data_IF_676129147795
#
_entry.id   IF_676129147795
#
_cell.length_a   1.000
_cell.length_b   1.000
_cell.length_c   1.000
_cell.angle_alpha   90.00
_cell.angle_beta   90.00
_cell.angle_gamma   90.00
#
_symmetry.space_group_name_H-M   'P 1'
#
loop_
_entity.id
_entity.type
_entity.pdbx_description
1 polymer ?
2 non-polymer ?
3 water ?
#
# COMPACT_ATOMS: atom_id res chain seq x y z
N UNK A 12 -8.49 9.60 18.77
CA UNK A 12 -8.01 9.55 17.40
C UNK A 12 -7.56 8.12 17.05
N UNK A 13 -7.16 7.94 15.80
CA UNK A 13 -6.87 6.59 15.31
C UNK A 13 -5.49 6.13 15.73
N UNK A 14 -5.44 4.89 16.22
CA UNK A 14 -4.19 4.19 16.47
C UNK A 14 -4.39 2.79 15.94
N UNK A 15 -3.59 2.39 14.97
CA UNK A 15 -3.81 1.13 14.28
C UNK A 15 -2.81 0.08 14.69
N UNK A 16 -3.24 -1.18 14.61
CA UNK A 16 -2.36 -2.31 14.56
C UNK A 16 -2.65 -3.06 13.27
N UNK A 17 -1.78 -3.99 12.91
CA UNK A 17 -2.03 -4.82 11.74
C UNK A 17 -1.51 -6.22 11.98
N UNK A 18 -2.01 -7.14 11.17
CA UNK A 18 -1.59 -8.53 11.18
C UNK A 18 -1.54 -9.04 9.74
N UNK A 19 -0.90 -10.18 9.58
CA UNK A 19 -0.92 -10.80 8.26
C UNK A 19 -2.34 -11.21 7.88
N UNK A 20 -2.62 -11.12 6.58
CA UNK A 20 -3.92 -11.52 6.07
C UNK A 20 -4.15 -13.01 6.30
N UNK A 21 -5.42 -13.37 6.48
CA UNK A 21 -5.86 -14.76 6.70
C UNK A 21 -6.93 -15.02 5.65
N UNK A 22 -6.59 -15.78 4.61
CA UNK A 22 -7.57 -15.99 3.53
C UNK A 22 -8.84 -16.67 4.02
N UNK A 23 -8.73 -17.53 5.04
CA UNK A 23 -9.91 -18.27 5.51
C UNK A 23 -10.92 -17.38 6.22
N UNK A 24 -10.55 -16.15 6.58
CA UNK A 24 -11.47 -15.30 7.32
C UNK A 24 -11.63 -13.92 6.70
N UNK A 25 -10.61 -13.43 5.98
CA UNK A 25 -10.61 -12.05 5.49
C UNK A 25 -11.20 -11.91 4.10
N UNK A 26 -11.47 -13.01 3.42
CA UNK A 26 -11.89 -12.93 2.02
C UNK A 26 -13.18 -12.12 1.89
N UNK A 27 -14.15 -12.35 2.77
CA UNK A 27 -15.42 -11.66 2.62
C UNK A 27 -15.23 -10.14 2.66
N UNK A 28 -14.47 -9.66 3.65
CA UNK A 28 -14.26 -8.22 3.81
C UNK A 28 -13.48 -7.64 2.63
N UNK A 29 -12.37 -8.28 2.28
CA UNK A 29 -11.52 -7.76 1.20
C UNK A 29 -12.29 -7.74 -0.12
N UNK A 30 -13.06 -8.80 -0.40
CA UNK A 30 -13.92 -8.82 -1.58
C UNK A 30 -14.91 -7.66 -1.57
N UNK A 31 -15.52 -7.39 -0.41
CA UNK A 31 -16.45 -6.28 -0.32
C UNK A 31 -15.75 -4.95 -0.62
N UNK A 32 -14.58 -4.74 -0.01
CA UNK A 32 -13.89 -3.47 -0.21
C UNK A 32 -13.51 -3.27 -1.67
N UNK A 33 -13.06 -4.33 -2.32
CA UNK A 33 -12.65 -4.26 -3.71
C UNK A 33 -13.83 -3.98 -4.63
N UNK A 34 -15.04 -4.26 -4.18
CA UNK A 34 -16.20 -4.02 -5.01
C UNK A 34 -16.76 -2.63 -4.94
N UNK A 35 -16.26 -1.82 -4.01
CA UNK A 35 -16.71 -0.44 -3.89
C UNK A 35 -16.15 0.39 -5.04
N UNK A 36 -16.95 1.25 -5.66
CA UNK A 36 -16.44 2.01 -6.82
C UNK A 36 -15.21 2.84 -6.51
N UNK A 37 -15.03 3.31 -5.29
CA UNK A 37 -13.83 4.08 -4.94
C UNK A 37 -12.56 3.24 -4.99
N UNK A 38 -12.70 1.91 -5.01
CA UNK A 38 -11.56 1.01 -5.13
C UNK A 38 -11.22 0.66 -6.57
N UNK A 39 -11.75 1.37 -7.57
CA UNK A 39 -11.65 0.90 -8.94
C UNK A 39 -10.21 0.80 -9.45
N UNK A 40 -9.26 1.55 -8.87
CA UNK A 40 -7.89 1.42 -9.35
C UNK A 40 -7.27 0.07 -9.04
N UNK A 41 -7.85 -0.68 -8.09
CA UNK A 41 -7.43 -2.06 -7.87
C UNK A 41 -7.89 -3.00 -8.98
N UNK A 42 -8.83 -2.56 -9.82
CA UNK A 42 -9.25 -3.32 -11.00
C UNK A 42 -9.85 -4.68 -10.61
N UNK A 43 -10.63 -4.70 -9.53
CA UNK A 43 -11.24 -5.94 -9.06
C UNK A 43 -12.74 -5.75 -8.82
N UNK A 44 -13.36 -4.79 -9.50
CA UNK A 44 -14.80 -4.62 -9.39
C UNK A 44 -15.49 -5.85 -9.99
N UNK A 45 -16.53 -6.32 -9.33
CA UNK A 45 -17.30 -7.44 -9.87
C UNK A 45 -16.50 -8.74 -9.93
N UNK A 46 -15.48 -8.88 -9.08
CA UNK A 46 -14.73 -10.11 -8.94
C UNK A 46 -15.50 -11.12 -8.09
N UNK A 47 -15.11 -12.38 -8.21
CA UNK A 47 -15.63 -13.41 -7.35
C UNK A 47 -14.75 -13.56 -6.12
N UNK A 48 -15.24 -14.31 -5.14
CA UNK A 48 -14.42 -14.62 -3.98
C UNK A 48 -13.17 -15.37 -4.39
N UNK A 49 -13.29 -16.34 -5.29
CA UNK A 49 -12.12 -17.06 -5.75
C UNK A 49 -11.11 -16.14 -6.44
N UNK A 50 -11.61 -15.14 -7.18
CA UNK A 50 -10.70 -14.16 -7.78
C UNK A 50 -9.91 -13.42 -6.71
N UNK A 51 -10.58 -13.04 -5.63
CA UNK A 51 -9.91 -12.33 -4.55
C UNK A 51 -8.96 -13.24 -3.81
N UNK A 52 -9.32 -14.52 -3.61
CA UNK A 52 -8.39 -15.47 -3.01
C UNK A 52 -7.12 -15.56 -3.85
N UNK A 53 -7.24 -15.60 -5.19
CA UNK A 53 -6.06 -15.66 -6.03
C UNK A 53 -5.21 -14.39 -5.88
N UNK A 54 -5.85 -13.22 -5.85
CA UNK A 54 -5.11 -11.97 -5.64
C UNK A 54 -4.28 -12.05 -4.37
N UNK A 55 -4.89 -12.51 -3.28
CA UNK A 55 -4.19 -12.59 -1.99
C UNK A 55 -3.09 -13.63 -2.04
N UNK A 56 -3.38 -14.80 -2.62
CA UNK A 56 -2.38 -15.85 -2.72
C UNK A 56 -1.17 -15.38 -3.52
N UNK A 57 -1.42 -14.73 -4.65
CA UNK A 57 -0.31 -14.25 -5.47
C UNK A 57 0.51 -13.22 -4.71
N UNK A 58 -0.15 -12.36 -3.94
CA UNK A 58 0.56 -11.36 -3.14
C UNK A 58 1.39 -12.00 -2.04
N UNK A 59 1.04 -13.21 -1.62
CA UNK A 59 1.72 -13.92 -0.57
C UNK A 59 2.76 -14.91 -1.04
N UNK A 60 2.99 -15.01 -2.34
CA UNK A 60 3.75 -16.11 -2.92
C UNK A 60 5.25 -15.85 -3.04
N UNK A 61 5.72 -14.65 -2.72
CA UNK A 61 7.16 -14.44 -2.79
C UNK A 61 7.86 -15.40 -1.82
N UNK A 62 9.09 -15.83 -2.12
CA UNK A 62 9.79 -16.65 -1.14
C UNK A 62 10.07 -15.95 0.19
N UNK A 63 10.21 -14.60 0.17
CA UNK A 63 10.62 -13.86 1.37
C UNK A 63 9.39 -13.52 2.21
N UNK A 64 9.36 -13.89 3.49
CA UNK A 64 8.16 -13.66 4.29
C UNK A 64 7.88 -12.20 4.59
N UNK A 65 8.79 -11.27 4.28
CA UNK A 65 8.48 -9.86 4.55
C UNK A 65 7.34 -9.36 3.69
N UNK A 66 7.16 -9.93 2.51
CA UNK A 66 6.15 -9.48 1.56
C UNK A 66 4.82 -10.16 1.84
N UNK A 67 3.76 -9.53 1.37
CA UNK A 67 2.42 -10.04 1.46
C UNK A 67 1.45 -8.98 1.93
N UNK A 68 0.19 -9.38 1.99
CA UNK A 68 -0.84 -8.46 2.42
C UNK A 68 -1.05 -8.54 3.95
N UNK A 69 -1.40 -7.39 4.51
CA UNK A 69 -1.69 -7.20 5.93
C UNK A 69 -3.04 -6.50 6.08
N UNK A 70 -3.68 -6.70 7.22
CA UNK A 70 -4.97 -6.10 7.55
C UNK A 70 -4.82 -5.22 8.78
N UNK A 71 -5.29 -3.98 8.68
CA UNK A 71 -5.23 -3.04 9.77
C UNK A 71 -6.52 -3.08 10.59
N UNK A 72 -6.35 -2.90 11.89
CA UNK A 72 -7.41 -2.95 12.88
C UNK A 72 -7.44 -1.71 13.77
N UNK A 73 -8.63 -1.37 14.22
CA UNK A 73 -8.88 -0.35 15.25
C UNK A 73 -10.16 -0.74 15.96
N UNK A 74 -10.13 -0.77 17.29
CA UNK A 74 -11.32 -1.06 18.09
C UNK A 74 -11.98 -2.37 17.66
N UNK A 75 -11.15 -3.34 17.29
CA UNK A 75 -11.61 -4.68 17.01
C UNK A 75 -12.11 -4.91 15.61
N UNK A 76 -12.12 -3.88 14.77
CA UNK A 76 -12.71 -3.95 13.45
C UNK A 76 -11.67 -3.69 12.37
N UNK A 77 -11.84 -4.38 11.26
CA UNK A 77 -10.96 -4.21 10.11
C UNK A 77 -11.14 -2.83 9.52
N UNK A 78 -10.04 -2.21 9.12
CA UNK A 78 -10.03 -0.83 8.66
C UNK A 78 -9.46 -0.65 7.26
N UNK A 79 -8.47 -1.46 6.89
CA UNK A 79 -7.80 -1.34 5.60
C UNK A 79 -6.96 -2.58 5.37
N UNK A 80 -6.51 -2.71 4.12
CA UNK A 80 -5.57 -3.74 3.69
C UNK A 80 -4.38 -3.01 3.10
N UNK A 81 -3.19 -3.53 3.31
CA UNK A 81 -2.03 -3.02 2.60
C UNK A 81 -1.19 -4.18 2.13
N UNK A 82 -0.58 -4.01 0.96
CA UNK A 82 0.31 -5.01 0.39
C UNK A 82 1.72 -4.44 0.41
N UNK A 83 2.66 -5.16 1.01
CA UNK A 83 4.08 -4.85 0.90
C UNK A 83 4.62 -5.85 -0.10
N UNK A 84 4.97 -5.39 -1.31
CA UNK A 84 5.31 -6.28 -2.41
C UNK A 84 6.76 -6.17 -2.81
N UNK A 85 7.26 -7.23 -3.46
CA UNK A 85 8.62 -7.28 -3.98
C UNK A 85 8.67 -6.47 -5.27
N UNK A 86 9.39 -5.35 -5.30
CA UNK A 86 9.45 -4.57 -6.55
C UNK A 86 9.93 -5.40 -7.74
N UNK A 87 10.80 -6.38 -7.51
CA UNK A 87 11.44 -7.11 -8.61
C UNK A 87 10.53 -8.10 -9.30
N UNK A 88 9.34 -8.35 -8.77
CA UNK A 88 8.33 -9.18 -9.42
C UNK A 88 7.07 -8.38 -9.75
N UNK A 89 7.17 -7.06 -9.81
CA UNK A 89 6.07 -6.15 -10.07
C UNK A 89 6.29 -5.44 -11.41
N UNK A 90 5.34 -4.57 -11.75
CA UNK A 90 5.46 -3.74 -12.95
C UNK A 90 6.71 -2.88 -12.90
N UNK A 91 7.18 -2.55 -11.69
CA UNK A 91 8.33 -1.69 -11.57
C UNK A 91 9.55 -2.27 -12.26
N UNK A 92 9.62 -3.60 -12.32
CA UNK A 92 10.79 -4.30 -12.84
C UNK A 92 10.72 -4.55 -14.35
N UNK A 93 9.67 -4.11 -15.01
CA UNK A 93 9.66 -4.16 -16.47
C UNK A 93 10.91 -3.46 -17.01
N UNK A 94 11.58 -4.02 -18.01
CA UNK A 94 12.71 -3.28 -18.60
C UNK A 94 12.28 -1.89 -19.04
N UNK A 95 13.07 -0.89 -18.69
CA UNK A 95 12.86 0.46 -19.18
C UNK A 95 11.93 1.36 -18.40
N UNK A 96 11.40 0.94 -17.23
CA UNK A 96 10.51 1.85 -16.50
C UNK A 96 11.25 3.05 -15.90
N UNK A 97 12.55 2.93 -15.68
CA UNK A 97 13.29 3.95 -14.97
C UNK A 97 13.37 3.75 -13.48
N UNK A 98 12.64 2.77 -12.93
CA UNK A 98 12.86 2.36 -11.55
C UNK A 98 14.28 1.82 -11.42
N UNK A 99 15.00 2.28 -10.41
CA UNK A 99 16.35 1.78 -10.10
C UNK A 99 16.27 1.09 -8.75
N UNK A 100 16.24 -0.24 -8.78
CA UNK A 100 16.11 -1.04 -7.56
C UNK A 100 17.33 -0.86 -6.64
N UNK A 101 17.06 -0.68 -5.36
CA UNK A 101 18.07 -0.66 -4.31
C UNK A 101 17.70 -1.75 -3.30
N UNK A 102 18.70 -2.51 -2.85
CA UNK A 102 18.48 -3.49 -1.81
C UNK A 102 17.71 -2.85 -0.65
N UNK A 103 16.68 -3.56 -0.18
CA UNK A 103 15.84 -3.05 0.88
C UNK A 103 14.62 -2.31 0.39
N UNK A 104 14.41 -2.21 -0.91
CA UNK A 104 13.21 -1.58 -1.43
C UNK A 104 11.99 -2.48 -1.21
N UNK A 105 10.87 -1.87 -0.83
CA UNK A 105 9.60 -2.56 -0.71
C UNK A 105 8.52 -1.72 -1.38
N UNK A 106 7.69 -2.35 -2.18
CA UNK A 106 6.55 -1.68 -2.77
C UNK A 106 5.35 -1.69 -1.86
N UNK A 107 4.44 -0.73 -2.05
CA UNK A 107 3.24 -0.69 -1.23
C UNK A 107 2.01 -0.32 -2.04
N UNK A 108 0.92 -1.05 -1.80
CA UNK A 108 -0.41 -0.68 -2.23
C UNK A 108 -1.32 -0.64 -1.00
N UNK A 109 -2.31 0.27 -1.02
CA UNK A 109 -3.28 0.46 0.05
C UNK A 109 -4.71 0.31 -0.48
N UNK A 110 -5.54 -0.41 0.27
CA UNK A 110 -6.97 -0.54 0.02
C UNK A 110 -7.70 -0.21 1.31
N UNK A 111 -8.47 0.87 1.32
CA UNK A 111 -9.21 1.22 2.53
C UNK A 111 -10.55 0.52 2.52
N UNK A 112 -11.11 0.28 3.71
CA UNK A 112 -12.38 -0.41 3.76
C UNK A 112 -13.47 0.45 3.14
N UNK A 113 -14.57 -0.22 2.80
CA UNK A 113 -15.71 0.42 2.14
C UNK A 113 -16.57 1.25 3.10
N UNK A 114 -16.28 1.24 4.40
CA UNK A 114 -16.98 2.12 5.32
C UNK A 114 -16.79 3.58 4.88
N UNK A 115 -17.85 4.36 4.96
CA UNK A 115 -17.81 5.74 4.52
C UNK A 115 -17.48 6.73 5.63
N UNK A 116 -17.88 6.45 6.87
CA UNK A 116 -17.84 7.44 7.94
C UNK A 116 -16.59 7.24 8.78
N UNK A 117 -15.75 8.27 8.81
CA UNK A 117 -14.46 8.21 9.49
C UNK A 117 -14.33 9.39 10.46
N UNK A 118 -13.45 9.22 11.44
CA UNK A 118 -13.00 10.31 12.29
C UNK A 118 -11.93 11.11 11.56
N UNK A 119 -11.57 12.30 12.04
CA UNK A 119 -10.55 13.09 11.36
C UNK A 119 -9.21 12.37 11.23
N UNK A 120 -8.56 12.59 10.10
CA UNK A 120 -7.20 12.13 9.87
C UNK A 120 -7.05 10.64 9.65
N UNK A 121 -8.10 9.97 9.17
CA UNK A 121 -8.07 8.52 9.00
C UNK A 121 -6.89 8.10 8.12
N UNK A 122 -6.82 8.60 6.89
CA UNK A 122 -5.80 8.08 5.99
C UNK A 122 -4.39 8.53 6.36
N UNK A 123 -4.24 9.63 7.10
CA UNK A 123 -2.92 9.98 7.60
C UNK A 123 -2.44 8.99 8.63
N UNK A 124 -3.30 8.61 9.54
CA UNK A 124 -2.94 7.58 10.51
C UNK A 124 -2.71 6.24 9.83
N UNK A 125 -3.48 5.93 8.80
CA UNK A 125 -3.24 4.71 8.01
C UNK A 125 -1.84 4.73 7.44
N UNK A 126 -1.47 5.83 6.80
CA UNK A 126 -0.20 5.86 6.14
C UNK A 126 0.97 5.82 7.13
N UNK A 127 0.84 6.53 8.27
CA UNK A 127 1.90 6.45 9.27
C UNK A 127 2.10 5.02 9.73
N UNK A 128 1.02 4.29 9.93
CA UNK A 128 1.13 2.91 10.38
C UNK A 128 1.80 2.04 9.33
N UNK A 129 1.39 2.19 8.07
CA UNK A 129 1.95 1.38 7.00
C UNK A 129 3.44 1.63 6.87
N UNK A 130 3.85 2.90 6.88
CA UNK A 130 5.24 3.23 6.67
C UNK A 130 6.08 2.71 7.84
N UNK A 131 5.60 2.91 9.08
CA UNK A 131 6.34 2.36 10.21
C UNK A 131 6.49 0.86 10.08
N UNK A 132 5.40 0.18 9.69
CA UNK A 132 5.46 -1.26 9.53
C UNK A 132 6.49 -1.64 8.48
N UNK A 133 6.48 -0.95 7.33
CA UNK A 133 7.43 -1.29 6.27
C UNK A 133 8.87 -1.11 6.75
N UNK A 134 9.18 0.00 7.42
CA UNK A 134 10.56 0.24 7.82
C UNK A 134 10.99 -0.60 9.01
N UNK A 135 10.15 -0.73 10.02
CA UNK A 135 10.56 -1.30 11.30
C UNK A 135 10.25 -2.77 11.44
N UNK A 136 9.20 -3.27 10.80
CA UNK A 136 8.85 -4.68 10.85
C UNK A 136 9.33 -5.46 9.64
N UNK A 137 9.25 -4.87 8.44
CA UNK A 137 9.65 -5.54 7.20
C UNK A 137 11.03 -5.14 6.74
N UNK A 138 11.75 -4.32 7.51
CA UNK A 138 13.13 -4.03 7.21
C UNK A 138 13.40 -3.17 6.01
N UNK A 139 12.38 -2.49 5.47
CA UNK A 139 12.60 -1.69 4.28
C UNK A 139 13.57 -0.57 4.56
N UNK A 140 14.41 -0.25 3.56
CA UNK A 140 15.17 0.99 3.59
C UNK A 140 14.48 2.10 2.80
N UNK A 141 13.56 1.74 1.90
CA UNK A 141 12.90 2.67 1.03
C UNK A 141 11.59 2.02 0.60
N UNK A 142 10.53 2.79 0.59
CA UNK A 142 9.24 2.34 0.06
C UNK A 142 9.07 2.95 -1.33
N UNK A 143 8.57 2.14 -2.26
CA UNK A 143 8.37 2.56 -3.64
C UNK A 143 6.90 2.37 -3.99
N UNK A 144 6.31 3.36 -4.66
CA UNK A 144 4.93 3.26 -5.13
C UNK A 144 4.84 3.69 -6.58
N UNK A 145 3.83 3.16 -7.28
CA UNK A 145 3.63 3.42 -8.70
C UNK A 145 2.15 3.53 -9.04
N UNK A 146 1.42 4.39 -8.35
CA UNK A 146 0.01 4.58 -8.66
C UNK A 146 -0.18 5.21 -10.03
N UNK A 147 -1.38 5.00 -10.57
CA UNK A 147 -1.83 5.73 -11.75
C UNK A 147 -1.73 7.22 -11.49
N UNK A 148 -1.14 7.95 -12.44
CA UNK A 148 -0.99 9.41 -12.31
C UNK A 148 -2.31 10.11 -12.09
N UNK A 149 -3.42 9.52 -12.50
CA UNK A 149 -4.72 10.15 -12.32
C UNK A 149 -5.26 10.02 -10.90
N UNK A 150 -4.65 9.16 -10.08
CA UNK A 150 -5.15 8.86 -8.75
C UNK A 150 -4.62 9.93 -7.79
N UNK A 151 -5.30 11.07 -7.79
CA UNK A 151 -4.81 12.23 -7.06
C UNK A 151 -4.86 12.04 -5.55
N UNK A 152 -5.83 11.27 -5.04
CA UNK A 152 -5.89 11.04 -3.61
C UNK A 152 -4.61 10.38 -3.11
N UNK A 153 -4.06 9.44 -3.91
CA UNK A 153 -2.84 8.76 -3.50
C UNK A 153 -1.67 9.73 -3.47
N UNK A 154 -1.61 10.68 -4.41
CA UNK A 154 -0.53 11.64 -4.38
C UNK A 154 -0.54 12.44 -3.09
N UNK A 155 -1.72 12.79 -2.60
CA UNK A 155 -1.80 13.50 -1.34
C UNK A 155 -1.35 12.61 -0.18
N UNK A 156 -1.79 11.35 -0.17
CA UNK A 156 -1.32 10.46 0.89
C UNK A 156 0.19 10.33 0.87
N UNK A 157 0.78 10.20 -0.33
CA UNK A 157 2.22 10.07 -0.45
C UNK A 157 2.93 11.30 0.11
N UNK A 158 2.45 12.48 -0.26
CA UNK A 158 3.12 13.69 0.19
C UNK A 158 3.07 13.81 1.70
N UNK A 159 1.98 13.31 2.31
CA UNK A 159 1.78 13.48 3.75
C UNK A 159 2.85 12.77 4.57
N UNK A 160 3.58 11.82 3.98
CA UNK A 160 4.58 11.07 4.73
C UNK A 160 5.97 11.17 4.09
N UNK A 161 6.16 12.07 3.15
CA UNK A 161 7.48 12.38 2.65
C UNK A 161 7.91 11.75 1.35
N UNK A 162 7.02 11.08 0.62
CA UNK A 162 7.39 10.59 -0.69
C UNK A 162 7.80 11.73 -1.60
N UNK A 163 8.75 11.45 -2.47
CA UNK A 163 9.22 12.36 -3.50
C UNK A 163 8.97 11.70 -4.86
N UNK A 164 8.40 12.47 -5.79
CA UNK A 164 8.11 11.95 -7.11
C UNK A 164 9.41 11.82 -7.90
N UNK A 165 9.63 10.65 -8.49
CA UNK A 165 10.79 10.41 -9.33
C UNK A 165 10.50 10.64 -10.81
N UNK A 166 9.29 10.35 -11.25
CA UNK A 166 8.90 10.60 -12.63
C UNK A 166 7.74 9.70 -12.99
N UNK A 167 7.32 9.78 -14.24
CA UNK A 167 6.21 9.00 -14.75
C UNK A 167 6.73 7.98 -15.77
N UNK A 168 6.11 6.80 -15.80
CA UNK A 168 6.51 5.79 -16.78
C UNK A 168 5.27 5.09 -17.33
N UNK A 169 5.34 4.62 -18.58
CA UNK A 169 4.14 4.00 -19.18
C UNK A 169 4.07 2.51 -18.90
N UNK A 170 2.88 2.04 -18.56
CA UNK A 170 2.57 0.61 -18.58
C UNK A 170 1.29 0.46 -19.39
N UNK A 171 0.99 -0.75 -19.90
CA UNK A 171 -0.19 -0.87 -20.75
C UNK A 171 -1.44 -0.34 -20.03
N UNK A 172 -2.10 0.64 -20.64
CA UNK A 172 -3.33 1.20 -20.13
C UNK A 172 -3.17 2.26 -19.06
N UNK A 173 -1.93 2.63 -18.70
CA UNK A 173 -1.73 3.44 -17.52
C UNK A 173 -0.42 4.21 -17.64
N UNK A 174 -0.43 5.45 -17.19
CA UNK A 174 0.80 6.17 -16.85
C UNK A 174 0.96 6.07 -15.34
N UNK A 175 2.07 5.52 -14.90
CA UNK A 175 2.36 5.36 -13.48
C UNK A 175 3.21 6.53 -13.03
N UNK A 176 2.92 7.05 -11.84
CA UNK A 176 3.79 8.06 -11.22
C UNK A 176 4.62 7.34 -10.17
N UNK A 177 5.92 7.26 -10.41
CA UNK A 177 6.85 6.58 -9.52
C UNK A 177 7.28 7.53 -8.41
N UNK A 178 7.11 7.12 -7.16
CA UNK A 178 7.57 7.90 -6.02
C UNK A 178 8.33 7.01 -5.06
N UNK A 179 9.25 7.62 -4.32
CA UNK A 179 10.09 6.93 -3.35
C UNK A 179 10.00 7.63 -1.99
N UNK A 180 10.08 6.85 -0.92
CA UNK A 180 10.18 7.38 0.43
C UNK A 180 11.24 6.56 1.16
N UNK A 181 12.44 7.14 1.29
CA UNK A 181 13.45 6.49 2.08
C UNK A 181 13.10 6.59 3.56
N UNK A 182 13.69 5.72 4.37
CA UNK A 182 13.54 5.83 5.81
C UNK A 182 13.94 7.24 6.28
N UNK A 183 14.97 7.81 5.66
CA UNK A 183 15.43 9.15 6.03
C UNK A 183 14.37 10.20 5.72
N UNK A 184 13.80 10.15 4.52
CA UNK A 184 12.78 11.13 4.15
C UNK A 184 11.54 11.00 5.03
N UNK A 185 11.16 9.77 5.38
CA UNK A 185 10.00 9.57 6.25
C UNK A 185 10.24 10.17 7.63
N UNK A 186 11.41 9.90 8.20
CA UNK A 186 11.69 10.40 9.54
C UNK A 186 11.70 11.91 9.56
N UNK A 187 12.32 12.54 8.56
CA UNK A 187 12.37 14.00 8.50
C UNK A 187 10.98 14.58 8.32
N UNK A 188 10.18 13.99 7.43
CA UNK A 188 8.89 14.58 7.11
C UNK A 188 7.90 14.46 8.25
N UNK A 189 7.98 13.41 9.05
CA UNK A 189 6.94 13.10 10.02
C UNK A 189 7.41 13.25 11.47
N UNK A 190 8.63 13.74 11.68
CA UNK A 190 9.19 13.79 13.04
C UNK A 190 9.21 12.37 13.64
N UNK A 191 9.82 11.44 12.91
CA UNK A 191 9.93 10.05 13.36
C UNK A 191 8.56 9.41 13.58
N UNK A 192 7.65 9.66 12.65
CA UNK A 192 6.35 9.05 12.73
C UNK A 192 5.39 9.70 13.70
N UNK A 193 5.69 10.91 14.15
CA UNK A 193 4.82 11.60 15.10
C UNK A 193 3.65 12.26 14.40
N UNK A 194 3.88 12.85 13.22
CA UNK A 194 2.90 13.72 12.60
C UNK A 194 3.04 13.60 11.09
N UNK A 195 2.17 14.29 10.37
CA UNK A 195 2.25 14.31 8.92
C UNK A 195 3.05 15.53 8.49
N UNK A 196 3.57 15.49 7.27
CA UNK A 196 4.39 16.57 6.76
C UNK A 196 3.62 17.89 6.81
X LIG B 1 -3.78 -2.43 -7.69
X LIG B 1 -3.53 -2.23 -9.12
X LIG B 1 -4.19 -3.32 -9.94
X LIG B 1 -3.74 -4.66 -9.53
X LIG B 1 -3.96 -4.82 -8.09
X LIG B 1 -3.26 -3.74 -7.31
X LIG B 1 -4.46 -5.69 -10.30
X LIG B 1 -4.13 -7.12 -9.97
X LIG B 1 -2.75 -7.37 -10.10
X LIG B 1 -3.20 -1.36 -6.88
X LIG B 1 -4.10 -0.14 -6.94
X LIG B 1 -3.32 1.32 -6.32
X LIG B 1 -4.33 2.31 -6.18
X LIG B 1 -2.18 1.60 -7.15
X LIG B 1 -2.80 0.88 -4.92
X LIG B 1 -3.89 -1.36 -9.40
X LIG B 1 -2.56 -2.24 -9.29
X LIG B 1 -3.98 -3.18 -10.89
X LIG B 1 -5.16 -3.26 -9.83
X LIG B 1 -3.62 -5.70 -7.80
X LIG B 1 -4.91 -4.79 -7.90
X LIG B 1 -3.40 -3.89 -6.35
X LIG B 1 -2.30 -3.77 -7.49
X LIG B 1 -4.28 -5.54 -11.25
X LIG B 1 -5.42 -5.55 -10.16
X LIG B 1 -4.63 -7.72 -10.56
X LIG B 1 -4.40 -7.30 -9.04
X LIG B 1 -2.33 -6.86 -9.56
X LIG B 1 -2.32 -1.12 -7.23
X LIG B 1 -3.10 -1.65 -5.96
X LIG B 1 -4.91 -0.31 -6.42
X LIG B 1 -4.37 0.02 -7.86
X LIG B 1 -3.42 0.67 -4.45
#
# INVERSE_FOLDING_TARGET
GHMAEVGNGATTYHFQSRRIDVDRDLESVHRWLGHPKSHYWDMLNSSLADVEKLIRDAGADPDPRFGMRIGYFEGERQFLFELFNPLTSDLARPGTGYVYETGDIGMHLLVSSSERRLPGFTGAVMLHIMRTAFFEAGARRVVVEPDVRNADVQRLNAAVGFRVAGDFPVPGKTARLSYCTREDFARATDNGRTLAGEVES
EPE N1 C2 C3 N4 C5 C6 C7 C8 O8 C9 C10 S O1S O2S O3S H21 H22 H31 H32 H51 H52 H61 H62 H71 H72 H81 H82 HO8 H91 H92 H101 H102 HOS3
#
